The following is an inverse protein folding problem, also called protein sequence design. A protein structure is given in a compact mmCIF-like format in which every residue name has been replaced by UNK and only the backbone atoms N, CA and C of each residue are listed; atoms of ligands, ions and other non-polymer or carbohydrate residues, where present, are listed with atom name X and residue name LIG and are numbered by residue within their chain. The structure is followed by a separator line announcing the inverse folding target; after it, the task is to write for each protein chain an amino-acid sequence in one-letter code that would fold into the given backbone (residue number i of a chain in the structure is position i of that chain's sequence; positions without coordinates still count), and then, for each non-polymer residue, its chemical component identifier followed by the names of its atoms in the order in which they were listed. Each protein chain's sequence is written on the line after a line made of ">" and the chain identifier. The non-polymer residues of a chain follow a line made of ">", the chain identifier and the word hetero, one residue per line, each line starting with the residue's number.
data_IF_936216048551
#
_entry.id   IF_936216048551
#
_cell.length_a   1.000
_cell.length_b   1.000
_cell.length_c   1.000
_cell.angle_alpha   90.00
_cell.angle_beta   90.00
_cell.angle_gamma   90.00
#
_symmetry.space_group_name_H-M   'P 1'
#
loop_
_entity.id
_entity.type
_entity.pdbx_description
1 polymer ?
#
# COMPACT_ATOMS: atom_id res chain seq x y z
N UNK A 1 6.37 -17.49 6.88
CA UNK A 1 5.98 -15.93 7.58
C UNK A 1 5.98 -14.59 6.40
N UNK A 2 4.89 -14.18 7.25
CA UNK A 2 4.38 -12.93 6.24
C UNK A 2 5.05 -11.91 6.56
N UNK A 3 5.21 -10.95 5.10
CA UNK A 3 6.43 -9.96 4.94
C UNK A 3 5.75 -8.86 4.20
N UNK A 4 6.01 -7.63 3.97
CA UNK A 4 6.11 -6.32 3.08
C UNK A 4 7.04 -6.35 2.67
N UNK A 5 7.89 -6.11 1.22
CA UNK A 5 9.10 -5.73 0.48
C UNK A 5 8.59 -4.47 -0.07
N UNK A 6 8.91 -3.82 0.29
CA UNK A 6 8.66 -2.25 -0.46
C UNK A 6 9.41 -1.61 -1.87
N UNK A 7 8.60 -1.57 -2.98
CA UNK A 7 9.32 -1.72 -4.32
C UNK A 7 10.00 -0.24 -4.30
N UNK A 8 8.76 1.08 -3.91
CA UNK A 8 8.95 2.35 -4.05
C UNK A 8 8.68 2.84 -2.75
N UNK A 9 9.36 3.95 -2.16
CA UNK A 9 8.77 4.39 -1.51
C UNK A 9 8.16 6.29 -1.88
N UNK A 10 8.87 6.62 -2.94
CA UNK A 10 8.54 8.02 -3.21
C UNK A 10 6.82 8.36 -3.33
N UNK A 11 6.57 9.52 -3.32
CA UNK A 11 5.19 9.91 -3.51
C UNK A 11 5.02 11.60 -4.03
N UNK A 12 3.84 11.85 -4.19
CA UNK A 12 3.56 13.11 -4.85
C UNK A 12 4.73 13.61 -6.12
N UNK A 13 4.48 14.25 -6.59
CA UNK A 13 4.31 14.76 -8.15
C UNK A 13 6.29 15.03 -8.46
N UNK A 14 6.68 15.92 -7.70
CA UNK A 14 7.70 16.06 -7.06
C UNK A 14 9.03 14.95 -7.52
N UNK A 15 8.97 14.03 -6.35
CA UNK A 15 9.70 13.05 -6.61
C UNK A 15 9.50 11.76 -7.40
N UNK A 16 8.21 11.60 -7.36
CA UNK A 16 7.61 10.64 -8.69
C UNK A 16 9.04 11.04 -10.14
N UNK A 17 8.10 12.50 -10.35
CA UNK A 17 8.65 12.82 -12.21
C UNK A 17 10.00 12.90 -11.83
N UNK A 18 10.57 12.96 -10.53
CA UNK A 18 12.42 13.25 -10.85
C UNK A 18 13.01 11.64 -9.89
N UNK A 19 12.30 10.63 -9.78
CA UNK A 19 13.01 9.36 -9.08
C UNK A 19 13.76 9.72 -8.31
N UNK A 20 13.44 10.31 -7.31
CA UNK A 20 14.43 10.56 -5.89
C UNK A 20 13.90 9.79 -5.11
N UNK A 21 12.83 8.78 -5.35
CA UNK A 21 12.73 7.76 -4.97
C UNK A 21 12.00 6.91 -5.53
N UNK A 22 11.67 5.61 -5.89
CA UNK A 22 11.18 4.31 -6.57
C UNK A 22 9.73 5.14 -6.13
N UNK A 23 9.23 4.66 -7.23
CA UNK A 23 7.53 5.07 -7.14
C UNK A 23 6.38 3.53 -7.27
N UNK A 24 7.08 2.08 -7.21
CA UNK A 24 6.41 1.16 -6.95
C UNK A 24 5.53 0.55 -6.09
N UNK A 25 4.87 1.08 -5.33
CA UNK A 25 4.02 0.21 -4.06
C UNK A 25 4.88 -0.39 -3.75
N UNK A 26 4.37 -1.61 -3.00
CA UNK A 26 4.79 -2.42 -2.18
C UNK A 26 3.95 -4.19 -2.37
N UNK A 27 5.27 -5.47 -2.23
CA UNK A 27 4.86 -6.90 -2.36
C UNK A 27 4.40 -7.30 -1.27
N UNK A 28 3.32 -7.68 -0.77
CA UNK A 28 2.62 -8.93 0.24
C UNK A 28 2.78 -9.76 0.20
N UNK A 29 3.77 -11.01 1.06
CA UNK A 29 3.32 -12.43 1.09
C UNK A 29 2.77 -12.40 2.58
N UNK A 30 1.65 -12.92 2.60
CA UNK A 30 0.57 -13.31 3.52
C UNK A 30 0.32 -14.50 3.51
N UNK A 31 0.77 -15.40 4.28
CA UNK A 31 0.56 -17.14 4.70
C UNK A 31 1.27 -17.16 3.12
N UNK A 32 0.18 -18.00 2.58
CA UNK A 32 0.67 -18.53 1.06
C UNK A 32 0.23 -17.42 -0.10
N UNK A 33 0.04 -16.43 -0.15
CA UNK A 33 -0.78 -15.71 -1.11
C UNK A 33 0.39 -14.15 -0.85
N UNK A 34 0.49 -14.30 -2.23
CA UNK A 34 1.66 -13.11 -2.97
C UNK A 34 0.59 -11.79 -3.39
N UNK A 35 0.55 -10.51 -2.95
CA UNK A 35 -0.38 -9.40 -3.55
C UNK A 35 0.81 -8.64 -3.81
N UNK A 36 0.42 -8.09 -4.85
CA UNK A 36 1.34 -6.59 -5.37
C UNK A 36 0.45 -5.66 -5.03
N UNK A 37 0.68 -4.55 -4.27
CA UNK A 37 -0.58 -3.25 -4.07
C UNK A 37 0.69 -1.93 -4.44
N UNK A 38 -0.37 -1.30 -5.81
CA UNK A 38 0.32 -0.25 -6.22
C UNK A 38 0.92 -0.41 -7.19
N UNK A 39 1.34 -0.88 -8.07
CA UNK A 39 2.21 -0.87 -9.14
C UNK A 39 2.38 0.38 -9.81
N UNK A 40 3.11 1.42 -9.28
CA UNK A 40 3.70 2.71 -9.72
C UNK A 40 4.37 2.25 -10.60
N UNK A 41 5.55 3.63 -11.65
CA UNK A 41 6.44 3.53 -12.44
C UNK A 41 7.64 2.55 -12.27
N UNK A 42 7.81 1.94 -12.77
CA UNK A 42 9.65 0.79 -12.25
C UNK A 42 8.82 -0.23 -11.42
N UNK A 43 7.72 -0.54 -10.84
CA UNK A 43 7.42 -1.69 -10.12
C UNK A 43 7.99 -3.36 -11.07
N UNK A 44 7.82 -3.32 -11.98
CA UNK A 44 8.10 -4.76 -12.29
C UNK A 44 10.28 -4.80 -13.00
N UNK A 45 10.59 -3.47 -12.72
CA UNK A 45 11.94 -2.98 -12.99
C UNK A 45 12.54 -3.70 -11.25
N UNK A 46 12.15 -3.30 -10.59
CA UNK A 46 12.09 -3.07 -8.87
C UNK A 46 12.03 -4.63 -8.63
N UNK A 47 10.85 -5.12 -8.95
CA UNK A 47 10.51 -6.75 -8.57
C UNK A 47 11.68 -8.05 -8.98
N UNK A 48 11.97 -7.20 -10.99
CA UNK A 48 13.21 -8.29 -10.51
C UNK A 48 14.34 -7.92 -10.36
N UNK A 49 14.80 -6.58 -10.05
CA UNK A 49 16.15 -6.14 -9.06
C UNK A 49 15.66 -7.07 -7.55
N UNK A 50 14.94 -7.16 -6.92
CA UNK A 50 14.42 -7.96 -6.08
C UNK A 50 14.39 -9.59 -6.16
N UNK A 51 14.82 -9.97 -7.18
CA UNK A 51 14.44 -11.06 -7.12
C UNK A 51 13.27 -11.73 -6.92
N UNK A 52 12.42 -11.19 -7.01
CA UNK A 52 10.87 -11.51 -7.12
C UNK A 52 10.56 -11.98 -8.28
N UNK A 53 9.40 -12.93 -8.32
CA UNK A 53 9.35 -13.54 -9.22
C UNK A 53 7.73 -12.94 -9.51
N UNK A 54 7.15 -12.22 -10.64
CA UNK A 54 6.19 -12.30 -11.39
C UNK A 54 4.70 -12.98 -10.97
N UNK A 55 5.78 -14.24 -11.61
CA UNK A 55 4.80 -15.29 -11.73
C UNK A 55 4.24 -16.05 -10.37
N UNK A 56 4.97 -15.74 -9.06
CA UNK A 56 4.67 -16.26 -7.96
C UNK A 56 3.10 -15.02 -7.36
N UNK A 57 2.82 -13.84 -7.95
CA UNK A 57 2.03 -13.66 -7.81
C UNK A 57 0.50 -14.06 -7.56
N UNK A 58 -0.49 -13.88 -7.04
CA UNK A 58 -1.84 -14.52 -6.90
C UNK A 58 -2.89 -13.33 -7.39
N UNK A 59 -2.57 -11.86 -6.44
CA UNK A 59 -3.06 -10.45 -6.87
C UNK A 59 -2.86 -9.51 -7.12
N UNK A 60 -3.22 -8.13 -8.09
CA UNK A 60 -2.62 -7.02 -8.01
C UNK A 60 -4.06 -6.43 -7.36
N UNK A 61 -3.55 -5.35 -6.55
CA UNK A 61 -4.05 -4.09 -6.09
C UNK A 61 -3.76 -2.96 -6.22
N UNK A 62 -5.08 -1.97 -7.07
CA UNK A 62 -5.01 -0.93 -7.09
C UNK A 62 -5.72 -0.06 -5.90
N UNK A 63 -5.06 0.65 -5.10
CA UNK A 63 -5.89 1.80 -3.94
C UNK A 63 -6.68 2.95 -5.06
N UNK A 64 -5.68 3.31 -6.16
CA UNK A 64 -7.09 4.04 -7.08
C UNK A 64 -6.01 4.06 -8.10
N UNK A 65 -6.43 4.89 -9.36
CA UNK A 65 -6.18 5.16 -10.61
C UNK A 65 -4.92 6.34 -10.69
N UNK A 66 -4.10 6.58 -9.93
CA UNK A 66 -3.13 7.65 -10.43
C UNK A 66 -1.76 7.01 -10.63
N UNK A 67 -1.26 7.88 -11.67
CA UNK A 67 -0.20 7.61 -12.17
C UNK A 67 1.17 6.26 -11.75
N UNK A 68 1.46 7.47 -10.39
CA UNK A 68 2.00 6.82 -9.28
C UNK A 68 1.42 5.50 -8.56
N UNK A 69 0.90 4.82 -8.81
CA UNK A 69 -0.42 3.72 -8.22
C UNK A 69 -0.56 2.85 -9.10
N UNK A 70 -0.50 2.95 -10.72
CA UNK A 70 -1.00 2.15 -11.65
C UNK A 70 -0.37 2.16 -12.75
N UNK A 71 1.40 2.75 -12.91
CA UNK A 71 1.41 2.83 -14.24
C UNK A 71 2.19 1.27 -14.97
N UNK A 72 2.35 0.52 -13.59
CA UNK A 72 3.04 -1.11 -14.12
C UNK A 72 1.61 -1.50 -14.13
N UNK A 73 0.41 -1.63 -13.78
CA UNK A 73 -0.63 -2.35 -13.41
C UNK A 73 -0.30 -3.35 -14.62
N UNK A 74 -0.38 -2.74 -15.96
CA UNK A 74 -0.23 -3.77 -17.44
C UNK A 74 0.33 -4.56 -17.94
N UNK A 75 1.73 -4.51 -17.64
CA UNK A 75 3.16 -5.12 -17.78
C UNK A 75 3.37 -6.11 -16.58
N UNK A 76 3.31 -5.52 -15.38
CA UNK A 76 3.17 -6.47 -14.40
C UNK A 76 1.94 -7.78 -14.74
N UNK A 77 1.16 -7.58 -14.74
CA UNK A 77 -0.41 -8.55 -15.74
C UNK A 77 0.23 -9.31 -16.59
N UNK A 78 0.89 -8.92 -17.72
CA UNK A 78 1.54 -9.31 -18.61
C UNK A 78 3.11 -10.57 -18.57
N UNK A 79 3.56 -10.12 -16.91
CA UNK A 79 4.75 -10.46 -16.77
C UNK A 79 4.23 -11.58 -15.93
N UNK A 80 3.53 -11.73 -14.95
CA UNK A 80 2.81 -12.90 -14.42
C UNK A 80 1.84 -13.84 -14.78
N UNK A 81 1.44 -13.41 -15.79
CA UNK A 81 0.44 -14.30 -16.97
C UNK A 81 0.93 -15.44 -17.74
N UNK A 82 2.18 -14.22 -18.20
CA UNK A 82 3.28 -15.26 -19.38
C UNK A 82 2.64 -14.29 -20.67
N UNK A 83 2.07 -13.15 -20.54
CA UNK A 83 1.95 -12.81 -21.90
C UNK A 83 0.39 -13.37 -22.14
N UNK A 84 -0.36 -13.77 -21.07
CA UNK A 84 -1.79 -14.16 -21.39
C UNK A 84 -1.83 -15.40 -21.81
N UNK A 85 -0.29 -16.55 -21.63
CA UNK A 85 -0.58 -17.80 -22.03
C UNK A 85 -1.28 -18.79 -20.64
N UNK A 86 -0.97 -17.89 -19.49
CA UNK A 86 -1.59 -18.69 -18.11
C UNK A 86 -2.41 -17.42 -17.16
N UNK A 87 -3.56 -17.28 -18.11
CA UNK A 87 -4.55 -16.48 -17.56
C UNK A 87 -5.02 -17.28 -15.77
N UNK A 88 -4.70 -16.80 -14.86
CA UNK A 88 -4.89 -16.95 -13.55
C UNK A 88 -4.44 -15.73 -13.19
N UNK A 89 -5.37 -15.50 -11.35
CA UNK A 89 -4.77 -13.55 -10.76
C UNK A 89 -5.64 -12.94 -11.66
N UNK A 90 -6.12 -12.81 -10.28
CA UNK A 90 -7.18 -11.67 -9.62
C UNK A 90 -6.62 -10.16 -9.85
N UNK A 91 -7.22 -9.32 -10.35
CA UNK A 91 -7.01 -7.70 -10.24
C UNK A 91 -8.40 -7.45 -9.78
N UNK A 92 -7.94 -6.37 -8.65
CA UNK A 92 -9.04 -5.86 -7.73
C UNK A 92 -8.57 -4.23 -7.51
N UNK A 93 -9.52 -3.75 -8.17
CA UNK A 93 -9.42 -2.48 -8.33
C UNK A 93 -10.48 -1.43 -8.25
N UNK A 94 -10.70 -0.40 -7.82
CA UNK A 94 -11.39 1.09 -8.22
C UNK A 94 -12.32 0.93 -9.47
N UNK A 95 -13.37 0.84 -9.23
CA UNK A 95 -13.90 1.02 -10.58
C UNK A 95 -13.84 2.35 -11.65
N UNK A 96 -13.49 3.16 -11.24
CA UNK A 96 -12.95 4.02 -12.22
C UNK A 96 -11.37 3.72 -13.30
N UNK A 97 -10.92 3.01 -12.56
CA UNK A 97 -9.47 2.12 -13.26
C UNK A 97 -10.28 1.51 -14.54
N UNK A 98 -11.30 1.11 -14.59
CA UNK A 98 -11.94 0.27 -15.47
C UNK A 98 -12.70 1.18 -16.70
N UNK A 99 -12.88 2.84 -16.32
CA UNK A 99 -13.92 3.36 -17.08
C UNK A 99 -13.49 4.24 -18.31
N UNK A 100 -14.06 4.91 -18.63
CA UNK A 100 -13.98 6.02 -20.06
C UNK A 100 -12.08 6.48 -20.03
N UNK A 101 -11.67 6.78 -19.21
CA UNK A 101 -10.26 6.55 -19.17
C UNK A 101 -9.29 5.56 -18.37
N UNK A 102 -9.33 4.36 -19.10
CA UNK A 102 -8.86 3.16 -18.39
C UNK A 102 -7.49 3.35 -18.10
N UNK A 103 -7.14 3.29 -16.84
CA UNK A 103 -5.61 2.47 -16.59
C UNK A 103 -5.65 1.05 -16.92
N UNK A 104 -6.39 0.23 -17.00
CA UNK A 104 -6.45 -1.17 -17.25
C UNK A 104 -6.74 -1.50 -18.40
N UNK A 105 -5.67 -1.40 -19.37
CA UNK A 105 -5.61 -1.70 -21.08
C UNK A 105 -6.77 -2.83 -21.45
N UNK A 106 -7.31 -2.77 -22.14
CA UNK A 106 -9.00 -3.82 -22.76
C UNK A 106 -8.13 -5.18 -23.30
N UNK A 107 -7.38 -4.94 -24.04
CA UNK A 107 -6.44 -6.09 -24.54
C UNK A 107 -6.11 -7.32 -23.06
N UNK A 108 -5.35 -6.14 -22.12
CA UNK A 108 -5.09 -6.73 -20.75
C UNK A 108 -6.03 -7.56 -19.96
N UNK A 109 -7.48 -7.36 -20.02
CA UNK A 109 -8.45 -7.95 -19.04
C UNK A 109 -8.85 -9.04 -19.68
N UNK A 110 -8.79 -9.50 -20.68
CA UNK A 110 -8.92 -11.32 -20.94
C UNK A 110 -8.09 -12.21 -19.86
N UNK A 111 -6.79 -11.85 -19.41
CA UNK A 111 -6.10 -12.06 -18.79
C UNK A 111 -6.06 -12.69 -17.33
N UNK A 112 -7.24 -11.90 -16.85
CA UNK A 112 -7.18 -11.81 -15.10
C UNK A 112 -8.68 -12.01 -15.05
N UNK A 113 -9.20 -12.39 -13.48
CA UNK A 113 -10.50 -12.07 -13.16
C UNK A 113 -10.13 -10.55 -12.78
N UNK A 114 -11.05 -10.02 -12.73
CA UNK A 114 -11.53 -8.47 -12.63
C UNK A 114 -12.54 -7.96 -11.27
N UNK A 115 -12.07 -7.64 -9.89
CA UNK A 115 -13.18 -7.64 -8.86
C UNK A 115 -12.92 -5.97 -8.83
N UNK A 116 -13.77 -5.31 -8.83
CA UNK A 116 -14.41 -3.80 -8.94
C UNK A 116 -14.10 -3.75 -7.12
N UNK A 117 -13.63 -2.98 -6.52
CA UNK A 117 -13.88 -2.43 -4.99
C UNK A 117 -14.95 -1.75 -4.84
N UNK A 118 -15.80 -1.98 -3.86
CA UNK A 118 -16.99 -1.32 -2.97
C UNK A 118 -16.60 -0.82 -1.74
N UNK A 119 -16.67 0.05 -1.08
CA UNK A 119 -16.90 0.51 0.32
C UNK A 119 -17.76 -0.53 1.39
N UNK A 120 -16.38 -1.14 2.39
CA UNK A 120 -17.61 -2.19 2.82
C UNK A 120 -17.84 -3.67 2.17
N UNK A 121 -16.90 -4.02 1.08
CA UNK A 121 -16.95 -5.35 0.76
C UNK A 121 -15.70 -5.47 1.21
N UNK A 122 -15.89 -7.50 1.25
CA UNK A 122 -14.78 -8.35 1.66
C UNK A 122 -14.24 -9.32 1.48
N UNK A 123 -13.01 -9.46 0.42
CA UNK A 123 -12.95 -10.56 -0.42
C UNK A 123 -12.21 -11.60 0.35
N UNK A 124 -11.69 -13.07 -0.16
CA UNK A 124 -10.90 -14.23 -0.02
C UNK A 124 -9.94 -14.12 -0.98
N UNK A 125 -9.15 -14.51 -0.72
CA UNK A 125 -7.64 -14.72 -1.64
C UNK A 125 -6.76 -16.11 -0.84
N UNK A 126 -7.08 -17.00 -0.99
CA UNK A 126 -6.63 -18.17 -0.05
C UNK A 126 -6.93 -18.13 1.16
N UNK A 127 -6.42 -17.68 2.06
CA UNK A 127 -6.49 -18.08 3.43
C UNK A 127 -6.30 -16.23 4.28
N UNK A 128 -6.17 -15.41 3.01
CA UNK A 128 -5.94 -13.71 3.10
C UNK A 128 -7.36 -13.46 3.19
N UNK A 129 -8.28 -12.61 4.27
CA UNK A 129 -9.40 -11.98 3.82
C UNK A 129 -9.03 -10.54 3.92
N UNK A 130 -9.80 -9.72 2.45
CA UNK A 130 -9.42 -8.90 2.25
C UNK A 130 -10.10 -7.80 2.30
N UNK A 131 -10.58 -6.67 3.51
CA UNK A 131 -11.65 -5.50 3.30
C UNK A 131 -11.43 -4.81 3.17
N UNK A 132 -12.54 -3.76 2.29
CA UNK A 132 -12.15 -2.30 2.03
C UNK A 132 -13.07 -1.62 2.97
N UNK A 133 -12.75 -0.94 4.16
CA UNK A 133 -13.82 -0.49 5.26
C UNK A 133 -14.07 0.72 5.06
N UNK A 134 -13.21 1.62 4.10
CA UNK A 134 -13.61 2.76 3.72
C UNK A 134 -13.17 2.84 2.43
N UNK A 135 -13.85 4.54 1.91
CA UNK A 135 -13.49 5.31 1.14
C UNK A 135 -12.52 6.12 1.59
N UNK A 136 -11.36 6.60 0.87
CA UNK A 136 -10.87 7.98 1.27
C UNK A 136 -11.03 9.13 0.89
N UNK A 137 -10.84 10.08 1.13
CA UNK A 137 -10.83 11.59 1.14
C UNK A 137 -9.96 12.24 -0.16
N UNK A 138 -9.96 11.59 -1.38
CA UNK A 138 -8.92 11.87 -2.41
C UNK A 138 -9.77 12.38 -3.68
N UNK A 139 -8.90 13.03 -4.53
CA UNK A 139 -9.92 13.47 -5.79
C UNK A 139 -10.41 12.19 -7.03
N UNK A 140 -10.13 11.10 -6.91
CA UNK A 140 -10.56 9.98 -7.75
C UNK A 140 -10.77 9.29 -6.56
N UNK A 141 -11.27 7.76 -7.27
CA UNK A 141 -12.05 6.96 -6.20
C UNK A 141 -10.86 6.11 -5.62
N UNK A 142 -10.64 6.03 -4.20
CA UNK A 142 -9.74 5.42 -3.18
C UNK A 142 -10.20 4.77 -2.50
N UNK A 143 -9.61 3.31 -2.23
CA UNK A 143 -9.84 2.45 -1.17
C UNK A 143 -9.08 2.69 -0.24
N UNK A 144 -9.06 2.33 1.65
CA UNK A 144 -8.53 2.07 2.76
C UNK A 144 -8.73 0.76 2.60
N UNK A 145 -7.66 0.01 3.03
CA UNK A 145 -7.53 -1.46 3.21
C UNK A 145 -6.96 -2.38 4.08
N UNK A 146 -7.58 -3.56 4.48
CA UNK A 146 -7.03 -4.42 5.80
C UNK A 146 -6.74 -5.59 5.16
N UNK A 147 -6.04 -6.43 5.37
CA UNK A 147 -5.51 -7.63 5.21
C UNK A 147 -5.64 -8.29 6.51
N UNK A 148 -5.88 -9.54 6.67
CA UNK A 148 -6.39 -10.22 7.84
C UNK A 148 -5.97 -11.54 7.31
N UNK A 149 -4.70 -12.36 7.93
CA UNK A 149 -3.81 -13.37 7.82
C UNK A 149 -3.59 -13.95 9.43
N UNK A 150 -2.81 -14.94 9.17
CA UNK A 150 -2.36 -15.71 10.41
C UNK A 150 -1.79 -14.93 11.31
N UNK A 151 -1.01 -14.20 11.28
CA UNK A 151 -0.20 -13.04 12.25
C UNK A 151 -0.65 -12.19 12.99
N UNK A 152 -1.84 -11.59 12.09
CA UNK A 152 -2.78 -10.64 12.74
C UNK A 152 -3.28 -9.63 11.34
N UNK A 153 -3.85 -8.46 11.68
CA UNK A 153 -4.31 -7.47 11.01
C UNK A 153 -3.25 -6.43 10.23
N UNK A 154 -2.98 -6.30 8.98
CA UNK A 154 -2.34 -5.05 8.67
C UNK A 154 -3.59 -4.31 7.84
N UNK A 155 -3.01 -3.27 8.47
CA UNK A 155 -4.36 -1.78 7.53
C UNK A 155 -3.26 -1.27 6.54
N UNK A 156 -4.02 -0.48 5.23
CA UNK A 156 -3.57 0.35 4.36
C UNK A 156 -3.90 1.46 3.97
N UNK A 157 -3.55 2.39 4.81
CA UNK A 157 -4.12 3.78 4.70
C UNK A 157 -3.20 4.68 2.95
N UNK A 158 -3.76 4.62 1.94
CA UNK A 158 -3.63 4.93 0.70
C UNK A 158 -3.12 6.51 0.83
N UNK A 159 -3.21 7.32 -0.37
CA UNK A 159 -3.71 8.41 -0.55
C UNK A 159 -5.35 9.08 0.49
N UNK A 160 -4.89 9.96 0.76
CA UNK A 160 -6.01 10.83 1.53
C UNK A 160 -5.74 12.15 2.74
N UNK A 161 -6.68 13.16 2.47
CA UNK A 161 -6.83 14.26 3.18
C UNK A 161 -7.25 13.04 4.59
N UNK A 162 -6.67 14.29 5.86
CA UNK A 162 -7.33 13.74 7.25
C UNK A 162 -9.26 14.32 7.55
N UNK A 163 -9.50 13.02 8.32
CA UNK A 163 -10.90 12.79 8.29
C UNK A 163 -11.19 12.15 9.67
N UNK A 164 -12.28 12.69 10.47
CA UNK A 164 -12.76 12.40 11.64
C UNK A 164 -12.40 10.47 11.68
N UNK A 165 -13.11 9.91 10.35
CA UNK A 165 -13.97 8.61 10.08
C UNK A 165 -12.72 7.84 10.08
N UNK A 166 -11.60 8.25 9.73
CA UNK A 166 -10.46 7.32 9.22
C UNK A 166 -9.81 6.36 9.91
N UNK A 167 -9.65 7.03 11.74
CA UNK A 167 -8.86 5.92 12.53
C UNK A 167 -10.21 4.82 13.08
N UNK A 168 -11.35 5.34 12.97
CA UNK A 168 -12.36 4.08 13.33
C UNK A 168 -11.78 2.97 12.29
N UNK A 169 -11.90 2.97 11.02
CA UNK A 169 -12.05 2.55 10.10
C UNK A 169 -11.14 1.29 10.27
N UNK A 170 -10.06 2.02 11.01
CA UNK A 170 -8.60 0.71 11.10
C UNK A 170 -8.65 0.11 12.92
N UNK A 171 -9.31 0.53 13.06
CA UNK A 171 -9.61 0.03 14.68
C UNK A 171 -8.77 -1.56 15.06
N UNK A 172 -7.81 -1.78 15.52
CA UNK A 172 -7.69 -3.50 16.10
C UNK A 172 -7.12 -3.69 15.31
N UNK A 173 -6.13 -2.92 14.18
CA UNK A 173 -5.17 -3.53 13.34
C UNK A 173 -4.03 -4.00 14.24
N UNK A 174 -3.31 -5.03 13.72
CA UNK A 174 -1.87 -5.22 14.44
C UNK A 174 -0.47 -3.81 13.93
N UNK A 175 -0.95 -3.83 12.17
CA UNK A 175 0.24 -3.49 11.43
C UNK A 175 -0.61 -2.43 10.75
N UNK A 176 0.26 -0.92 10.62
CA UNK A 176 -0.13 -0.25 9.73
C UNK A 176 0.73 0.15 8.21
N UNK A 177 0.65 0.24 7.36
CA UNK A 177 1.17 0.73 6.32
C UNK A 177 0.27 2.22 6.17
N UNK A 178 1.34 3.22 6.24
CA UNK A 178 0.85 4.94 6.22
C UNK A 178 1.17 5.91 4.94
N UNK A 179 0.83 6.24 3.91
CA UNK A 179 1.02 6.98 2.79
C UNK A 179 1.22 7.99 3.60
N UNK A 180 2.02 8.96 3.48
CA UNK A 180 2.82 10.75 4.43
C UNK A 180 3.24 11.56 3.10
N UNK A 181 2.56 11.92 2.24
CA UNK A 181 3.43 13.00 1.29
C UNK A 181 4.29 14.18 1.91
N UNK A 182 3.34 15.05 3.05
CA UNK A 182 3.55 16.17 3.19
C UNK A 182 4.33 16.20 4.80
N UNK A 183 4.77 17.63 4.96
CA UNK A 183 5.17 17.52 6.57
C UNK A 183 4.45 18.80 7.34
N UNK A 184 3.81 19.66 6.48
CA UNK A 184 2.12 20.55 6.77
C UNK A 184 1.35 20.26 6.08
N UNK A 185 0.12 20.31 6.35
CA UNK A 185 -1.34 20.73 5.41
C UNK A 185 -0.74 21.34 4.42
N UNK A 186 -2.05 21.42 3.25
CA UNK A 186 -1.86 22.17 2.04
C UNK A 186 -3.14 22.19 2.04
N UNK A 187 -4.06 22.96 1.73
CA UNK A 187 -5.48 22.68 1.43
C UNK A 187 -5.54 22.09 0.08
N UNK A 188 -5.14 22.22 -0.67
CA UNK A 188 -4.56 22.66 -2.12
C UNK A 188 -5.08 20.67 -2.72
N UNK A 189 -3.72 20.06 -1.75
CA UNK A 189 -3.51 18.71 -1.57
C UNK A 189 -4.18 17.63 -0.54
N UNK A 190 -4.95 17.00 -1.46
CA UNK A 190 -5.42 16.12 -0.72
C UNK A 190 -4.67 14.40 -0.49
N UNK A 191 -3.82 15.12 0.46
CA UNK A 191 -2.99 14.11 1.15
C UNK A 191 -2.43 14.50 2.58
N UNK A 192 -1.97 12.82 3.24
CA UNK A 192 -1.83 13.02 4.73
C UNK A 192 -0.19 13.96 5.12
N UNK A 193 -0.45 14.93 6.20
CA UNK A 193 1.11 15.13 6.82
C UNK A 193 1.55 14.30 8.01
N UNK A 194 2.74 14.80 8.30
CA UNK A 194 3.29 14.25 9.28
C UNK A 194 2.48 14.52 10.77
N UNK A 195 1.75 15.74 10.57
CA UNK A 195 1.10 15.42 12.54
C UNK A 195 0.31 14.43 12.08
N UNK A 196 -0.63 14.77 11.28
CA UNK A 196 -1.55 13.76 10.64
C UNK A 196 -1.65 12.37 10.57
N UNK A 197 -0.54 12.21 10.57
CA UNK A 197 -0.72 10.84 10.63
C UNK A 197 0.00 10.16 12.17
N UNK A 198 0.83 11.38 12.31
CA UNK A 198 1.08 10.98 14.03
C UNK A 198 -0.55 10.73 14.78
N UNK A 199 -1.43 11.11 14.28
CA UNK A 199 -2.39 11.73 15.37
C UNK A 199 -3.25 10.25 14.81
N UNK A 200 -3.28 9.85 13.80
CA UNK A 200 -4.21 8.43 13.21
C UNK A 200 -3.52 7.69 14.22
N UNK A 201 -1.86 7.32 13.98
CA UNK A 201 -0.84 6.43 14.57
C UNK A 201 -1.55 6.16 16.35
N UNK A 202 -1.49 7.33 16.83
CA UNK A 202 -1.94 7.61 18.27
C UNK A 202 -3.20 6.73 18.43
N UNK A 203 -4.20 7.34 17.35
CA UNK A 203 -5.38 6.86 17.83
C UNK A 203 -6.10 5.36 17.12
N UNK A 204 -5.44 4.93 16.30
CA UNK A 204 -5.57 3.19 16.17
C UNK A 204 -4.51 2.64 16.84
N UNK A 205 -3.41 3.12 17.27
CA UNK A 205 -2.80 2.67 18.28
C UNK A 205 -2.32 1.03 17.74
N UNK A 206 -1.44 0.56 16.69
CA UNK A 206 -1.27 -0.52 16.03
C UNK A 206 0.09 -0.85 16.67
N UNK A 207 0.65 -2.22 16.51
CA UNK A 207 1.72 -2.65 17.32
C UNK A 207 2.90 -2.00 16.78
N UNK A 208 2.67 -2.02 15.18
CA UNK A 208 3.95 -1.31 14.62
C UNK A 208 3.23 -0.39 13.38
N UNK A 209 3.47 0.51 13.21
CA UNK A 209 3.42 1.30 12.02
C UNK A 209 4.57 1.75 10.67
N UNK A 210 4.36 1.46 9.38
CA UNK A 210 5.27 2.07 8.54
C UNK A 210 4.68 3.38 7.68
N UNK A 211 5.39 4.45 7.33
CA UNK A 211 5.42 5.53 6.70
C UNK A 211 6.00 5.22 5.46
N UNK A 212 5.43 5.34 4.57
CA UNK A 212 5.77 5.12 3.13
C UNK A 212 5.13 6.50 2.25
N UNK A 213 5.32 6.43 1.09
CA UNK A 213 4.81 7.75 -0.27
C UNK A 213 5.67 9.05 0.17
N UNK A 214 6.99 9.23 0.43
CA UNK A 214 7.44 10.44 0.40
C UNK A 214 7.50 11.23 -0.02
N UNK A 215 7.18 12.46 -0.09
CA UNK A 215 7.11 13.97 -0.78
C UNK A 215 8.42 14.62 -0.44
N UNK A 216 8.36 15.48 -1.23
CA UNK A 216 10.23 16.39 -1.37
C UNK A 216 9.91 16.53 0.37
N UNK A 217 9.22 17.54 0.58
CA UNK A 217 9.31 17.86 1.93
C UNK A 217 9.72 17.01 2.79
N UNK A 218 8.69 15.90 2.94
CA UNK A 218 9.65 14.63 3.97
C UNK A 218 10.92 14.21 4.22
N UNK A 219 11.27 14.02 2.20
CA UNK A 219 12.45 13.60 2.25
C UNK A 219 13.82 14.44 2.68
N UNK A 220 13.30 15.59 2.55
CA UNK A 220 14.62 16.86 3.21
C UNK A 220 14.05 17.08 4.66
N UNK A 221 13.01 16.60 5.08
CA UNK A 221 13.52 16.25 6.61
C UNK A 221 14.03 15.20 7.83
N UNK A 222 14.52 14.37 6.64
CA UNK A 222 14.66 12.88 7.19
C UNK A 222 13.55 12.03 7.90
N UNK A 223 13.22 11.07 7.05
CA UNK A 223 11.80 10.54 6.93
C UNK A 223 11.98 9.28 8.45
N UNK A 224 13.21 8.93 8.09
CA UNK A 224 13.60 8.31 9.74
C UNK A 224 13.80 8.91 11.14
N UNK A 225 14.21 10.08 10.70
CA UNK A 225 13.60 11.37 12.30
C UNK A 225 12.58 11.89 12.74
N UNK A 226 11.36 11.49 11.41
CA UNK A 226 10.56 11.62 11.69
C UNK A 226 9.30 10.63 12.21
N UNK A 227 9.75 9.37 11.91
CA UNK A 227 9.19 8.08 12.34
C UNK A 227 9.49 8.06 13.66
N UNK A 228 10.84 8.27 13.94
CA UNK A 228 11.44 7.99 15.50
C UNK A 228 10.60 9.20 16.32
N UNK A 229 10.50 10.40 15.92
CA UNK A 229 9.66 11.31 16.25
C UNK A 229 7.94 10.77 16.57
N UNK A 230 7.44 10.47 15.57
CA UNK A 230 6.33 9.57 16.28
C UNK A 230 6.31 8.67 17.14
N UNK A 231 7.04 8.12 17.25
CA UNK A 231 7.50 6.73 17.89
C UNK A 231 7.74 7.35 19.63
N UNK A 232 8.31 8.21 19.52
CA UNK A 232 8.16 8.71 20.81
C UNK A 232 7.38 9.73 21.10
N UNK A 233 6.38 9.98 20.60
CA UNK A 233 5.15 10.61 20.81
C UNK A 233 3.99 9.81 21.37
N UNK A 234 3.84 8.43 20.32
CA UNK A 234 2.86 7.84 20.68
C UNK A 234 2.80 6.66 21.45
N UNK A 235 3.87 6.05 21.54
CA UNK A 235 4.52 5.15 22.21
C UNK A 235 4.01 4.33 21.25
N UNK A 236 4.20 3.92 20.01
CA UNK A 236 4.05 3.09 18.66
C UNK A 236 5.56 2.68 17.76
N UNK A 237 5.53 1.64 17.61
CA UNK A 237 6.47 1.39 17.17
C UNK A 237 6.33 1.78 15.87
N UNK A 238 7.02 2.68 15.03
CA UNK A 238 7.07 3.49 13.79
C UNK A 238 8.51 3.64 13.34
N UNK A 239 8.49 3.30 11.66
CA UNK A 239 10.02 3.28 11.16
C UNK A 239 8.67 3.73 9.72
N UNK A 240 10.14 4.23 8.92
CA UNK A 240 10.27 4.78 7.91
C UNK A 240 10.62 3.56 6.51
N UNK A 241 9.92 3.23 5.65
CA UNK A 241 9.93 2.55 4.39
C UNK A 241 10.95 3.09 3.75
N UNK A 242 12.05 2.41 3.09
CA UNK A 242 13.18 2.76 2.02
C UNK A 242 13.49 2.20 0.87
N UNK A 243 12.92 2.26 -0.14
CA UNK A 243 13.16 1.46 -1.90
C UNK A 243 14.01 0.03 -1.50
N UNK A 244 13.11 -1.13 -1.46
CA UNK A 244 13.54 -2.18 -1.33
C UNK A 244 13.84 -3.24 0.14
N UNK A 245 13.39 -2.23 0.91
CA UNK A 245 13.43 -2.85 2.23
C UNK A 245 12.16 -4.10 2.62
N UNK A 246 12.21 -4.49 3.25
CA UNK A 246 11.50 -5.96 3.54
C UNK A 246 11.56 -5.69 4.78
N UNK A 247 10.15 -6.10 5.72
CA UNK A 247 9.64 -5.93 7.24
C UNK A 247 8.78 -7.58 7.19
N UNK A 248 9.22 -8.06 8.04
CA UNK A 248 8.27 -9.63 8.86
C UNK A 248 7.06 -8.86 9.97
N UNK A 249 6.32 -9.63 8.98
CA UNK A 249 5.07 -9.68 10.62
C UNK A 249 4.99 -10.39 11.11
N UNK A 250 6.30 -10.24 12.38
CA UNK A 250 5.95 -11.22 13.41
C UNK A 250 5.04 -11.33 15.16
N UNK A 251 4.58 -11.89 15.48
CA UNK A 251 4.01 -12.09 16.49
C UNK A 251 4.87 -11.75 17.28
N UNK A 252 4.99 -10.75 18.35
CA UNK A 252 6.10 -10.79 19.36
C UNK A 252 5.63 -12.10 20.55
N UNK A 253 6.28 -13.07 20.41
CA UNK A 253 6.40 -14.19 21.22
C UNK A 253 6.95 -13.29 22.99
N UNK A 254 5.00 -13.41 23.56
CA UNK A 254 5.91 -12.92 24.74
C UNK A 254 6.45 -13.81 25.52
N UNK A 255 7.61 -13.44 25.36
CA UNK A 255 8.71 -14.48 26.44
C UNK A 255 8.34 -14.24 27.85
N UNK A 256 7.26 -15.02 28.61
CA UNK A 256 6.98 -14.69 30.18
C UNK A 256 7.92 -15.85 30.60
N UNK A 257 9.41 -14.65 31.00
CA UNK A 257 10.20 -15.37 31.81
C UNK A 257 9.32 -15.83 32.89
N UNK A 258 9.58 -17.10 33.03
CA UNK A 258 9.65 -17.88 34.91
C UNK A 258 10.74 -17.59 35.59
#
# INVERSE_FOLDING_TARGET
>A
MSSVTFLGTGGGRMVVLNQLRKSGGFWLKLDNVNILQDPGPGSLVMVHQLRLKPRDLDAIMLSHMHIDHSNDVNVVTEAMTGGGFHPRVRLIVPADCMNSDPVVLQYIRPFVGITEIKKGMEITLGEVKIGFPIQTMHPVETYGIIYSFKEGRLGYIPDTEYFPELAGAYRGVDFLIINVVRMKTDKRIRHLNMDEAAKLIGEIHPKRAILTHFGLQVLKADPELQAKNISEKTGVDVMAAHDGMSVNFEKKENHEWF
#
